data_IF_108390272563
#
_entry.id   IF_108390272563
#
_cell.length_a   1.000
_cell.length_b   1.000
_cell.length_c   1.000
_cell.angle_alpha   90.00
_cell.angle_beta   90.00
_cell.angle_gamma   90.00
#
_symmetry.space_group_name_H-M   'P 1'
#
loop_
_entity.id
_entity.type
_entity.pdbx_description
1 polymer ?
#
# COMPACT_ATOMS: atom_id res chain seq x y z
N UNK A 1 49.55 10.52 26.93
CA UNK A 1 48.25 10.36 25.44
C UNK A 1 48.60 10.49 24.13
N UNK A 2 48.68 9.08 23.19
CA UNK A 2 49.40 8.74 22.12
C UNK A 2 48.88 9.67 21.18
N UNK A 3 49.11 10.42 19.65
CA UNK A 3 48.37 11.12 18.89
C UNK A 3 48.51 10.69 18.07
N UNK A 4 46.66 9.94 17.51
CA UNK A 4 46.59 8.98 16.63
C UNK A 4 46.00 9.67 15.17
N UNK A 5 46.39 9.76 14.02
CA UNK A 5 46.17 10.15 13.46
C UNK A 5 44.88 10.00 12.52
N UNK A 6 43.81 10.78 11.86
CA UNK A 6 42.47 11.01 11.31
C UNK A 6 42.51 10.25 9.89
N UNK A 7 43.83 10.40 9.08
CA UNK A 7 43.83 10.81 7.59
C UNK A 7 42.98 9.66 6.86
N UNK A 8 43.35 8.42 7.43
CA UNK A 8 42.57 7.36 6.29
C UNK A 8 41.46 7.14 6.69
N UNK A 9 41.12 7.29 7.95
CA UNK A 9 39.47 7.29 8.22
C UNK A 9 38.64 7.90 7.70
N UNK A 10 38.94 9.40 7.95
CA UNK A 10 38.19 10.65 7.24
C UNK A 10 38.32 10.43 5.68
N UNK A 11 39.37 10.41 5.30
CA UNK A 11 39.13 10.04 3.44
C UNK A 11 38.26 8.97 3.20
N UNK A 12 38.20 7.99 3.75
CA UNK A 12 37.02 6.78 3.58
C UNK A 12 35.99 7.31 3.94
N UNK A 13 35.37 8.19 5.03
CA UNK A 13 34.23 8.83 5.05
C UNK A 13 33.75 9.64 4.01
N UNK A 14 34.47 10.56 3.66
CA UNK A 14 34.54 11.80 2.75
C UNK A 14 34.11 11.05 1.07
N UNK A 15 34.42 9.58 1.03
CA UNK A 15 34.13 9.04 -0.49
C UNK A 15 32.86 8.72 -0.17
N UNK A 16 31.94 8.44 1.27
CA UNK A 16 30.73 7.79 1.11
C UNK A 16 29.92 8.90 0.74
N UNK A 17 30.30 10.45 1.58
CA UNK A 17 29.63 11.23 1.83
C UNK A 17 30.49 12.59 1.57
N UNK A 18 30.51 12.48 0.33
CA UNK A 18 31.78 13.66 -0.59
C UNK A 18 31.23 14.63 -0.45
N UNK A 19 30.21 15.60 -0.14
CA UNK A 19 29.89 16.92 0.14
C UNK A 19 28.89 16.81 1.23
N UNK A 20 29.12 18.19 1.81
CA UNK A 20 28.14 18.52 2.47
C UNK A 20 26.53 18.34 2.40
N UNK A 21 26.56 18.74 0.86
CA UNK A 21 24.91 18.70 0.09
C UNK A 21 24.96 17.12 0.18
N UNK A 22 25.82 16.40 -0.31
CA UNK A 22 25.24 15.13 -0.51
C UNK A 22 24.59 14.31 1.57
N UNK A 23 25.52 14.72 2.51
CA UNK A 23 24.84 14.78 3.73
C UNK A 23 23.47 15.13 4.43
N UNK A 24 23.33 16.53 3.51
CA UNK A 24 21.94 16.75 3.77
C UNK A 24 20.72 16.48 3.15
N UNK A 25 21.15 15.71 1.50
CA UNK A 25 20.70 14.88 0.79
C UNK A 25 19.79 13.73 1.39
N UNK A 26 20.63 13.10 1.65
CA UNK A 26 20.84 11.46 2.73
C UNK A 26 19.82 11.86 3.77
N UNK A 27 19.83 13.24 5.00
CA UNK A 27 19.43 13.22 5.68
C UNK A 27 17.67 13.81 5.18
N UNK A 28 17.46 14.09 4.21
CA UNK A 28 15.88 14.75 3.84
C UNK A 28 15.17 13.22 2.93
N UNK A 29 16.34 12.38 2.37
CA UNK A 29 15.67 11.72 2.11
C UNK A 29 15.24 10.22 2.97
N UNK A 30 16.10 10.53 3.80
CA UNK A 30 15.44 9.62 5.36
C UNK A 30 14.48 9.93 5.75
N UNK A 31 13.84 11.34 6.22
CA UNK A 31 12.95 11.81 6.50
C UNK A 31 11.76 11.64 6.05
N UNK A 32 11.83 11.86 4.55
CA UNK A 32 10.76 11.55 3.39
C UNK A 32 10.55 10.09 3.22
N UNK A 33 11.93 8.77 3.81
CA UNK A 33 11.16 7.45 3.28
C UNK A 33 9.95 7.07 4.85
N UNK A 34 10.23 7.93 5.80
CA UNK A 34 9.76 7.17 6.81
C UNK A 34 8.23 7.93 6.70
N UNK A 35 8.37 9.10 6.27
CA UNK A 35 7.14 9.82 6.17
C UNK A 35 6.39 9.54 5.08
N UNK A 36 6.87 8.60 4.29
CA UNK A 36 6.25 7.74 3.10
C UNK A 36 5.95 6.46 2.83
N UNK A 37 6.60 5.88 3.94
CA UNK A 37 6.29 4.57 4.82
C UNK A 37 5.29 4.06 4.65
N UNK A 38 4.22 4.95 5.56
CA UNK A 38 2.66 4.80 6.38
C UNK A 38 1.88 5.50 4.93
N UNK A 39 2.45 6.81 3.90
CA UNK A 39 1.16 6.79 3.40
C UNK A 39 1.01 5.83 2.35
N UNK A 40 2.27 5.41 1.43
CA UNK A 40 2.23 4.16 0.86
C UNK A 40 0.75 2.99 1.38
N UNK A 41 0.83 2.48 2.35
CA UNK A 41 -0.60 1.66 3.08
C UNK A 41 -1.46 2.29 2.55
N UNK A 42 -1.74 3.83 2.84
CA UNK A 42 -2.80 4.55 2.84
C UNK A 42 -3.55 4.78 1.24
N UNK A 43 -2.15 5.26 0.26
CA UNK A 43 -2.22 4.77 -1.33
C UNK A 43 -2.74 3.59 -1.86
N UNK A 44 -1.71 2.58 -1.35
CA UNK A 44 -2.34 1.19 -1.89
C UNK A 44 -3.77 0.82 -1.53
N UNK A 45 -4.43 1.43 -0.26
CA UNK A 45 -5.55 0.70 0.15
C UNK A 45 -6.67 2.08 -0.44
N UNK A 46 -6.71 3.40 -0.98
CA UNK A 46 -7.08 4.08 -1.89
C UNK A 46 -7.52 3.09 -3.37
N UNK A 47 -6.06 2.86 -3.74
CA UNK A 47 -6.20 2.32 -5.48
C UNK A 47 -7.55 1.22 -4.83
N UNK A 48 -6.49 0.03 -4.24
CA UNK A 48 -7.55 -0.78 -3.88
C UNK A 48 -9.17 -0.59 -3.66
N UNK A 49 -9.88 0.11 -3.39
CA UNK A 49 -11.46 0.75 -3.11
C UNK A 49 -12.09 1.29 -4.36
N UNK A 50 -10.94 2.29 -5.34
CA UNK A 50 -11.37 2.48 -6.69
C UNK A 50 -11.43 1.03 -7.66
N UNK A 51 -10.71 0.41 -7.59
CA UNK A 51 -10.63 -0.99 -8.61
C UNK A 51 -11.74 -1.92 -8.16
N UNK A 52 -11.89 -2.07 -6.59
CA UNK A 52 -13.31 -2.58 -6.56
C UNK A 52 -14.30 -2.10 -6.54
N UNK A 53 -14.67 -0.60 -6.33
CA UNK A 53 -15.49 0.43 -7.21
C UNK A 53 -15.61 -0.16 -8.53
N UNK A 54 -14.64 -0.27 -9.41
CA UNK A 54 -15.01 -0.07 -10.49
C UNK A 54 -15.33 -1.79 -11.25
N UNK A 55 -15.14 -2.67 -10.44
CA UNK A 55 -15.11 -4.29 -10.52
C UNK A 55 -16.89 -4.66 -10.40
N UNK A 56 -17.37 -3.85 -9.27
CA UNK A 56 -18.16 -3.70 -8.76
C UNK A 56 -19.69 -3.10 -9.03
N UNK A 57 -19.01 -1.90 -10.67
CA UNK A 57 -19.69 -1.55 -11.05
C UNK A 57 -20.09 -2.41 -12.36
N UNK A 58 -19.31 -2.91 -12.91
CA UNK A 58 -18.89 -3.97 -14.45
C UNK A 58 -20.18 -4.79 -13.99
N UNK A 59 -20.15 -5.44 -12.73
CA UNK A 59 -21.12 -6.73 -12.22
C UNK A 59 -22.48 -6.39 -12.28
N UNK A 60 -22.53 -5.17 -12.57
CA UNK A 60 -24.49 -4.45 -12.21
C UNK A 60 -25.39 -5.54 -10.69
N UNK A 61 -24.44 -5.91 -10.15
CA UNK A 61 -25.31 -6.86 -9.09
C UNK A 61 -25.50 -5.19 -7.97
N UNK A 62 -24.54 -4.68 -7.87
CA UNK A 62 -24.30 -4.16 -6.83
C UNK A 62 -23.81 -2.47 -7.32
N UNK A 63 -24.63 -0.97 -6.79
CA UNK A 63 -24.39 -0.21 -7.52
C UNK A 63 -23.30 0.97 -7.04
N UNK A 64 -22.55 0.98 -5.96
CA UNK A 64 -21.25 0.87 -5.27
C UNK A 64 -20.45 0.44 -4.35
N UNK A 65 -19.51 0.48 -4.03
CA UNK A 65 -18.27 -0.15 -3.36
C UNK A 65 -18.94 -0.16 -1.47
N UNK A 66 -19.86 1.09 -1.28
CA UNK A 66 -20.01 1.42 -0.10
C UNK A 66 -21.18 0.26 0.69
N UNK A 67 -22.33 -0.29 -0.29
CA UNK A 67 -23.23 -1.39 -0.27
C UNK A 67 -22.44 -2.88 -0.30
N UNK A 68 -21.64 -2.69 -1.39
CA UNK A 68 -20.74 -3.99 -0.96
C UNK A 68 -20.01 -4.58 0.12
N UNK A 69 -19.42 -2.96 0.61
CA UNK A 69 -18.54 -3.62 2.14
C UNK A 69 -19.51 -3.65 3.35
N UNK A 70 -20.37 -2.93 3.40
CA UNK A 70 -21.57 -3.00 4.10
C UNK A 70 -22.37 -4.57 4.51
N UNK A 71 -22.79 -5.11 3.05
CA UNK A 71 -23.21 -6.32 2.84
C UNK A 71 -22.29 -7.43 3.14
N UNK A 72 -20.90 -7.27 3.37
CA UNK A 72 -19.47 -7.84 3.22
C UNK A 72 -19.52 -8.17 4.93
N UNK A 73 -20.12 -6.77 5.65
CA UNK A 73 -19.66 -6.69 7.27
C UNK A 73 -20.97 -7.69 7.93
N UNK A 74 -21.89 -7.17 7.39
CA UNK A 74 -23.22 -8.28 7.67
C UNK A 74 -23.09 -8.90 7.90
N UNK A 75 -23.04 -9.62 6.27
CA UNK A 75 -22.75 -11.27 6.37
C UNK A 75 -21.39 -12.25 7.30
N UNK A 76 -20.70 -11.26 8.17
CA UNK A 76 -19.78 -11.64 8.98
C UNK A 76 -18.23 -12.20 7.77
N UNK A 77 -18.20 -12.00 6.25
CA UNK A 77 -17.67 -12.22 5.45
C UNK A 77 -16.02 -10.87 6.28
N UNK A 78 -15.24 -11.36 6.62
CA UNK A 78 -13.70 -9.98 7.05
C UNK A 78 -13.08 -11.02 6.29
N UNK A 79 -12.84 -10.18 4.79
CA UNK A 79 -11.99 -10.21 3.41
C UNK A 79 -11.32 -9.06 3.50
N UNK A 80 -9.91 -9.33 3.46
CA UNK A 80 -9.44 -7.75 3.22
C UNK A 80 -9.45 -7.62 1.67
N UNK A 81 -9.19 -5.94 1.90
CA UNK A 81 -9.49 -5.23 0.64
C UNK A 81 -8.55 -5.58 -0.64
N UNK A 82 -7.28 -5.92 -0.02
CA UNK A 82 -5.83 -6.33 -1.09
C UNK A 82 -6.69 -7.92 -1.83
N UNK A 83 -7.09 -8.68 -0.98
CA UNK A 83 -7.09 -9.68 -1.56
C UNK A 83 -8.30 -9.89 -2.37
N UNK A 84 -9.07 -8.92 -2.07
CA UNK A 84 -10.97 -8.83 -2.83
C UNK A 84 -10.53 -8.24 -4.22
N UNK A 85 -9.22 -7.15 -3.95
CA UNK A 85 -9.43 -6.55 -5.50
C UNK A 85 -8.24 -7.70 -6.26
N UNK A 86 -7.42 -8.49 -5.73
CA UNK A 86 -7.18 -9.09 -6.30
C UNK A 86 -7.96 -10.19 -7.01
N UNK A 87 -9.02 -11.01 -6.06
CA UNK A 87 -9.96 -11.74 -6.81
C UNK A 87 -10.86 -11.43 -7.74
N UNK A 88 -10.92 -9.56 -8.42
CA UNK A 88 -11.62 -9.10 -8.82
C UNK A 88 -10.80 -9.09 -10.17
N UNK A 89 -9.59 -8.69 -10.41
CA UNK A 89 -8.28 -8.86 -11.01
C UNK A 89 -8.13 -10.00 -11.82
N UNK A 90 -8.09 -11.31 -11.04
CA UNK A 90 -7.95 -12.34 -11.38
C UNK A 90 -8.63 -13.53 -12.46
N UNK A 91 -9.81 -13.49 -11.75
CA UNK A 91 -10.95 -14.01 -11.63
C UNK A 91 -12.54 -13.53 -11.71
N UNK A 92 -12.92 -12.89 -12.28
CA UNK A 92 -13.92 -12.08 -12.36
C UNK A 92 -15.19 -13.00 -12.16
N UNK A 93 -15.61 -14.20 -12.32
CA UNK A 93 -16.42 -15.23 -12.53
C UNK A 93 -16.83 -15.80 -10.80
N UNK A 94 -15.54 -15.89 -10.20
CA UNK A 94 -15.63 -16.65 -8.77
C UNK A 94 -15.81 -14.73 -7.69
N UNK A 95 -15.32 -13.55 -8.61
CA UNK A 95 -15.99 -12.63 -7.45
C UNK A 95 -17.57 -11.84 -7.82
N UNK A 96 -17.72 -12.97 -9.01
CA UNK A 96 -19.35 -12.91 -9.81
C UNK A 96 -20.25 -13.50 -8.39
N UNK A 97 -19.50 -14.78 -7.93
CA UNK A 97 -19.97 -15.78 -7.38
C UNK A 97 -20.33 -15.27 -5.56
N UNK A 98 -19.05 -14.81 -5.08
CA UNK A 98 -18.87 -13.73 -4.06
C UNK A 98 -20.11 -12.64 -3.87
N UNK A 99 -20.11 -11.80 -4.72
CA UNK A 99 -21.29 -10.72 -5.19
C UNK A 99 -22.81 -11.25 -4.78
N UNK A 100 -23.01 -12.31 -5.20
CA UNK A 100 -24.52 -13.19 -5.59
C UNK A 100 -24.52 -13.96 -3.93
N UNK A 101 -23.46 -14.42 -3.36
CA UNK A 101 -23.56 -15.11 -2.08
C UNK A 101 -23.86 -14.05 -1.04
N UNK A 102 -23.17 -12.79 -0.81
CA UNK A 102 -23.38 -11.72 -0.51
C UNK A 102 -25.47 -11.28 0.03
N UNK A 103 -25.37 -11.16 -1.72
CA UNK A 103 -26.77 -10.43 -1.82
C UNK A 103 -27.79 -11.39 -0.97
N UNK A 104 -27.90 -13.00 -1.20
CA UNK A 104 -28.44 -13.58 -0.62
C UNK A 104 -28.05 -14.41 0.53
N UNK A 105 -27.96 -14.12 1.18
CA UNK A 105 -27.40 -14.43 2.85
C UNK A 105 -28.22 -15.47 3.06
N UNK A 106 -27.77 -16.83 3.11
CA UNK A 106 -28.94 -18.14 3.79
C UNK A 106 -28.86 -17.99 5.45
#
# INVERSE_FOLDING_TARGET
>A
MVRVKRGYTARKRLRINSTRTTIQQRMRALVSFHRDSNRKKIDFRCLWITRINAATCDVKVFHSYNIFIHNLYKNQLILNRKILMQIALSNNNYFDTICNKIMNPK
#
